data_IF_335375643124
#
_entry.id   IF_335375643124
#
_cell.length_a   1.000
_cell.length_b   1.000
_cell.length_c   1.000
_cell.angle_alpha   90.00
_cell.angle_beta   90.00
_cell.angle_gamma   90.00
#
_symmetry.space_group_name_H-M   'P 1'
#
loop_
_entity.id
_entity.type
_entity.pdbx_description
1 polymer ?
#
# COMPACT_ATOMS: atom_id res chain seq x y z
N UNK A 1 -30.43 -38.85 -14.36
CA UNK A 1 -29.95 -38.02 -15.49
C UNK A 1 -30.74 -36.86 -14.38
N UNK A 2 -29.94 -36.10 -14.29
CA UNK A 2 -29.86 -35.18 -13.42
C UNK A 2 -28.45 -34.25 -13.27
N UNK A 3 -28.16 -33.36 -14.13
CA UNK A 3 -27.40 -32.28 -14.23
C UNK A 3 -27.06 -31.71 -12.98
N UNK A 4 -25.57 -31.43 -12.93
CA UNK A 4 -25.43 -30.62 -11.75
C UNK A 4 -24.94 -28.98 -12.60
N UNK A 5 -25.33 -28.11 -12.32
CA UNK A 5 -25.77 -26.71 -12.30
C UNK A 5 -24.42 -26.31 -11.90
N UNK A 6 -23.26 -25.77 -12.74
CA UNK A 6 -22.29 -25.31 -12.44
C UNK A 6 -22.27 -23.76 -11.83
N UNK A 7 -22.85 -23.77 -10.80
CA UNK A 7 -22.79 -22.14 -10.31
C UNK A 7 -21.14 -21.35 -10.40
N UNK A 8 -20.98 -20.84 -11.43
CA UNK A 8 -19.90 -20.10 -11.42
C UNK A 8 -20.17 -19.06 -10.67
N UNK A 9 -19.54 -18.91 -9.74
CA UNK A 9 -18.94 -17.89 -8.62
C UNK A 9 -18.75 -16.44 -9.82
N UNK A 10 -19.54 -15.67 -9.85
CA UNK A 10 -19.53 -14.32 -10.25
C UNK A 10 -18.83 -13.76 -9.42
N UNK A 11 -17.51 -13.54 -9.20
CA UNK A 11 -16.56 -12.20 -8.40
C UNK A 11 -17.49 -11.17 -8.68
N UNK A 12 -18.03 -10.80 -8.14
CA UNK A 12 -18.57 -9.59 -8.32
C UNK A 12 -17.54 -8.31 -8.26
N UNK A 13 -17.27 -7.78 -9.51
CA UNK A 13 -16.30 -6.50 -9.84
C UNK A 13 -17.10 -5.57 -9.80
N UNK A 14 -17.66 -5.26 -8.70
CA UNK A 14 -18.65 -4.52 -8.10
C UNK A 14 -17.56 -2.62 -7.46
N UNK A 15 -15.85 -3.07 -8.43
CA UNK A 15 -15.96 -1.87 -7.29
C UNK A 15 -15.07 -1.00 -8.38
N UNK A 16 -15.63 -1.18 -9.90
CA UNK A 16 -14.98 0.29 -11.26
C UNK A 16 -16.31 0.67 -11.67
N UNK A 17 -17.67 0.80 -11.12
CA UNK A 17 -18.30 2.47 -11.47
C UNK A 17 -18.43 3.03 -10.37
N UNK A 18 -17.53 3.17 -9.21
CA UNK A 18 -18.13 4.51 -8.01
C UNK A 18 -16.95 5.17 -7.56
N UNK A 19 -15.93 4.59 -8.33
CA UNK A 19 -15.17 5.54 -7.15
C UNK A 19 -14.01 4.82 -6.62
N UNK A 20 -12.74 5.74 -6.27
CA UNK A 20 -11.42 5.54 -5.14
C UNK A 20 -11.54 4.83 -3.99
N UNK A 21 -11.84 3.51 -4.32
CA UNK A 21 -12.03 2.98 -2.34
C UNK A 21 -10.80 3.07 -1.49
N UNK A 22 -11.02 3.50 -0.19
CA UNK A 22 -10.22 4.42 0.61
C UNK A 22 -10.34 3.42 1.59
N UNK A 23 -9.16 2.26 2.21
CA UNK A 23 -8.65 1.58 3.36
C UNK A 23 -8.46 2.61 4.15
N UNK A 24 -8.67 2.31 5.43
CA UNK A 24 -8.66 2.73 6.34
C UNK A 24 -7.49 2.00 7.25
N UNK A 25 -5.89 2.44 7.16
CA UNK A 25 -4.80 1.94 7.65
C UNK A 25 -5.17 1.94 9.07
N UNK A 26 -4.82 0.54 9.93
CA UNK A 26 -5.11 0.73 11.57
C UNK A 26 -3.87 -0.48 12.00
N UNK A 27 -3.77 -0.30 13.11
CA UNK A 27 -2.78 -1.18 13.47
C UNK A 27 -3.64 -1.90 14.91
N UNK A 28 -4.65 -1.57 15.15
CA UNK A 28 -5.69 -2.56 15.87
C UNK A 28 -6.18 -3.74 15.41
N UNK A 29 -6.07 -4.87 15.36
CA UNK A 29 -6.68 -6.27 14.63
C UNK A 29 -8.26 -6.10 15.00
N UNK A 30 -7.92 -6.16 16.42
CA UNK A 30 -9.20 -6.18 16.69
C UNK A 30 -10.50 -5.47 15.87
N UNK A 31 -10.61 -4.46 15.75
CA UNK A 31 -11.17 -3.83 14.61
C UNK A 31 -11.87 -4.35 13.19
N UNK A 32 -10.95 -5.42 12.68
CA UNK A 32 -11.63 -6.52 11.89
C UNK A 32 -12.38 -7.01 12.29
N UNK A 33 -12.91 -7.33 13.92
CA UNK A 33 -14.41 -8.03 14.07
C UNK A 33 -15.58 -6.91 15.34
N UNK A 34 -15.22 -5.25 14.80
CA UNK A 34 -15.86 -4.42 15.40
C UNK A 34 -17.03 -3.62 14.14
N UNK A 35 -17.89 -3.86 14.66
CA UNK A 35 -19.22 -3.53 13.84
C UNK A 35 -19.25 -2.14 13.72
N UNK A 36 -18.68 -1.71 13.94
CA UNK A 36 -18.15 0.15 13.90
C UNK A 36 -17.75 0.62 12.44
N UNK A 37 -16.89 -0.67 12.20
CA UNK A 37 -15.92 -0.85 10.93
C UNK A 37 -16.16 -1.54 9.77
N UNK A 38 -17.57 -2.17 9.94
CA UNK A 38 -18.24 -3.26 8.94
C UNK A 38 -18.72 -2.85 7.77
N UNK A 39 -18.84 -1.09 7.47
CA UNK A 39 -18.87 -0.30 5.72
C UNK A 39 -17.49 0.12 5.60
N UNK A 40 -16.90 -0.04 6.45
CA UNK A 40 -15.19 0.51 6.27
C UNK A 40 -14.30 -0.39 6.05
N UNK A 41 -13.77 -0.33 4.72
CA UNK A 41 -12.46 -1.09 4.53
C UNK A 41 -11.18 -0.98 5.40
N UNK A 42 -10.89 -1.75 6.29
CA UNK A 42 -9.41 -1.79 6.56
C UNK A 42 -7.77 -2.76 6.16
N UNK A 43 -7.34 -1.63 6.05
CA UNK A 43 -5.55 -2.20 5.66
C UNK A 43 -5.11 -2.82 7.06
N UNK A 44 -4.57 -3.78 7.07
CA UNK A 44 -4.04 -4.58 8.14
C UNK A 44 -2.56 -5.06 8.03
N UNK A 45 -1.49 -4.57 8.43
CA UNK A 45 -0.44 -5.33 8.82
C UNK A 45 -0.20 -6.58 8.83
N UNK A 46 0.73 -7.47 8.44
CA UNK A 46 1.28 -8.84 8.66
C UNK A 46 1.50 -8.64 10.39
N UNK A 47 2.18 -7.78 10.41
CA UNK A 47 3.17 -7.36 11.56
C UNK A 47 2.42 -7.35 12.86
N UNK A 48 1.08 -6.68 12.67
CA UNK A 48 0.18 -6.71 13.95
C UNK A 48 -0.39 -7.80 13.96
N UNK A 49 -0.73 -9.03 12.92
CA UNK A 49 -1.41 -10.57 13.28
C UNK A 49 -0.15 -11.45 13.12
N UNK A 50 0.67 -11.76 13.08
CA UNK A 50 1.73 -12.67 13.19
C UNK A 50 1.90 -13.21 13.93
N UNK A 51 1.97 -12.63 15.40
CA UNK A 51 2.53 -12.95 16.63
C UNK A 51 1.32 -12.89 17.47
N UNK A 52 -0.28 -13.26 17.25
CA UNK A 52 -0.64 -13.12 17.99
C UNK A 52 -1.45 -14.88 18.01
N UNK A 53 -1.76 -15.41 19.48
CA UNK A 53 -2.29 -16.89 19.22
C UNK A 53 -3.82 -16.71 18.79
N UNK A 54 -4.63 -15.81 18.56
CA UNK A 54 -5.71 -15.65 17.83
C UNK A 54 -6.08 -14.37 17.24
N UNK A 55 -7.32 -14.24 15.87
CA UNK A 55 -7.34 -13.69 14.94
C UNK A 55 -9.11 -13.51 15.20
N UNK A 56 -8.86 -12.21 15.07
CA UNK A 56 -10.38 -11.70 14.81
C UNK A 56 -11.46 -11.87 13.69
N UNK A 57 -11.88 -12.56 13.45
CA UNK A 57 -13.02 -12.88 12.75
C UNK A 57 -13.64 -11.20 11.79
N UNK A 58 -13.49 -11.05 10.54
CA UNK A 58 -13.70 -9.71 9.52
C UNK A 58 -15.08 -9.60 9.55
N UNK A 59 -15.75 -8.48 10.08
CA UNK A 59 -17.17 -8.58 9.73
C UNK A 59 -17.19 -7.38 8.44
N UNK A 60 -16.39 -7.11 7.94
CA UNK A 60 -16.53 -5.81 6.70
C UNK A 60 -15.20 -6.52 5.73
N UNK A 61 -14.99 -5.57 4.80
CA UNK A 61 -14.00 -5.94 3.79
C UNK A 61 -12.67 -5.30 4.85
N UNK A 62 -11.61 -5.89 3.89
CA UNK A 62 -9.97 -5.83 4.68
C UNK A 62 -9.15 -6.08 3.53
N UNK A 63 -8.00 -5.71 3.70
CA UNK A 63 -6.75 -5.99 3.03
C UNK A 63 -5.46 -6.44 3.66
N UNK A 64 -4.51 -6.93 3.47
CA UNK A 64 -3.16 -7.41 4.19
C UNK A 64 -2.11 -6.43 3.74
N UNK A 65 -1.76 -5.66 4.34
CA UNK A 65 -0.37 -5.21 4.28
C UNK A 65 0.88 -5.98 4.33
N UNK A 66 1.57 -6.39 3.69
CA UNK A 66 3.22 -7.06 4.40
C UNK A 66 3.76 -6.77 5.54
N UNK A 67 3.74 -5.93 5.68
CA UNK A 67 4.52 -4.87 6.62
C UNK A 67 5.97 -4.51 6.06
N UNK A 68 6.18 -4.59 5.11
CA UNK A 68 7.92 -4.51 4.46
C UNK A 68 8.29 -3.29 4.74
N UNK A 69 7.61 -2.04 4.83
CA UNK A 69 8.42 -0.69 5.13
C UNK A 69 8.54 -0.52 6.36
N UNK A 70 8.27 -1.59 7.72
CA UNK A 70 8.61 -1.63 9.22
C UNK A 70 9.36 -2.78 9.11
N UNK A 71 9.75 -3.48 8.36
CA UNK A 71 10.76 -4.78 8.32
C UNK A 71 12.09 -4.27 7.90
N UNK A 72 11.75 -3.65 6.61
CA UNK A 72 12.76 -3.04 6.18
C UNK A 72 13.66 -1.96 6.58
N UNK A 73 12.97 -1.09 7.75
CA UNK A 73 12.92 -0.09 8.17
C UNK A 73 13.71 -0.60 9.18
N UNK A 74 13.35 -1.41 10.45
CA UNK A 74 14.08 -1.51 11.46
C UNK A 74 15.10 -2.64 10.94
N UNK A 75 14.96 -3.61 10.17
CA UNK A 75 15.97 -4.92 9.89
C UNK A 75 17.44 -4.66 8.79
N UNK A 76 16.39 -3.72 7.66
CA UNK A 76 17.88 -3.90 6.20
C UNK A 76 17.28 -5.04 5.60
N UNK A 77 16.19 -5.58 5.96
CA UNK A 77 15.78 -7.23 5.33
C UNK A 77 14.55 -7.23 5.88
N UNK A 78 13.75 -8.33 5.04
CA UNK A 78 13.03 -8.72 5.43
C UNK A 78 13.49 -10.14 6.36
N UNK A 79 12.29 -10.23 7.59
CA UNK A 79 12.92 -11.47 8.89
C UNK A 79 12.02 -12.81 8.78
N UNK A 80 11.25 -13.00 7.64
CA UNK A 80 10.83 -14.00 7.06
C UNK A 80 10.57 -14.06 6.03
N UNK A 81 10.79 -15.74 5.41
CA UNK A 81 10.76 -15.95 4.11
C UNK A 81 9.75 -15.95 3.06
N UNK A 82 9.63 -15.67 1.61
CA UNK A 82 8.22 -15.95 0.83
C UNK A 82 7.23 -17.49 1.58
N UNK A 83 8.24 -18.74 1.71
CA UNK A 83 7.33 -19.11 2.53
C UNK A 83 6.40 -19.21 3.71
N UNK A 84 7.15 -18.71 4.80
CA UNK A 84 6.67 -18.18 5.46
C UNK A 84 5.66 -17.51 6.30
N UNK A 85 6.20 -16.33 4.86
CA UNK A 85 4.94 -14.97 4.48
C UNK A 85 3.35 -15.95 3.83
N UNK A 86 3.32 -16.80 2.90
CA UNK A 86 2.58 -17.92 2.38
C UNK A 86 1.84 -18.48 3.60
N UNK A 87 2.00 -19.17 4.38
CA UNK A 87 1.60 -19.89 5.76
C UNK A 87 0.86 -19.12 6.52
N UNK A 88 1.76 -17.41 6.47
CA UNK A 88 0.87 -16.72 7.39
C UNK A 88 -0.39 -16.21 6.78
N UNK A 89 -0.72 -15.92 5.31
CA UNK A 89 -2.03 -15.65 4.59
C UNK A 89 -2.51 -16.65 4.53
N UNK A 90 -2.27 -17.65 4.53
CA UNK A 90 -3.11 -18.78 4.34
C UNK A 90 -3.78 -19.11 5.84
N UNK A 91 -3.67 -18.90 6.47
CA UNK A 91 -3.87 -18.83 8.42
C UNK A 91 -4.83 -17.38 8.47
N UNK A 92 -4.45 -16.58 8.07
CA UNK A 92 -4.99 -15.09 8.06
C UNK A 92 -6.25 -15.05 7.34
N UNK A 93 -6.10 -15.54 6.02
CA UNK A 93 -7.32 -15.99 5.25
C UNK A 93 -8.34 -16.99 5.88
N UNK A 94 -7.90 -17.94 6.69
CA UNK A 94 -8.78 -19.00 7.52
C UNK A 94 -9.57 -18.67 8.45
N UNK A 95 -8.70 -17.42 9.15
CA UNK A 95 -9.12 -16.98 10.36
C UNK A 95 -10.15 -15.90 10.50
N UNK A 96 -9.61 -14.79 9.89
CA UNK A 96 -9.65 -13.86 9.72
C UNK A 96 -11.18 -13.93 8.87
N UNK A 97 -10.85 -14.19 7.70
CA UNK A 97 -11.86 -14.07 6.18
C UNK A 97 -11.09 -14.26 5.16
N UNK A 98 -11.50 -14.16 3.63
CA UNK A 98 -10.83 -13.53 2.08
C UNK A 98 -10.42 -12.21 2.38
N UNK A 99 -8.63 -11.75 1.93
CA UNK A 99 -8.71 -10.15 1.95
C UNK A 99 -9.18 -9.81 0.26
N UNK A 100 -9.60 -8.43 0.52
CA UNK A 100 -9.60 -8.44 -0.90
C UNK A 100 -8.39 -8.22 -1.60
N UNK A 101 -6.82 -7.74 -1.17
CA UNK A 101 -6.13 -8.56 -2.00
C UNK A 101 -4.76 -8.28 -0.80
N UNK A 102 -3.62 -8.88 -0.99
CA UNK A 102 -2.47 -8.94 -0.72
C UNK A 102 -1.28 -8.19 -0.80
N UNK A 103 -0.97 -7.39 -0.34
CA UNK A 103 0.57 -7.30 -0.67
C UNK A 103 1.81 -7.59 -0.31
N UNK A 104 2.19 -8.22 -1.34
CA UNK A 104 3.14 -8.50 -1.44
C UNK A 104 5.10 -8.27 -0.77
N UNK A 105 6.01 -9.30 -0.29
CA UNK A 105 7.20 -8.36 0.09
C UNK A 105 7.99 -7.78 -0.60
N UNK A 106 7.61 -6.76 -0.75
CA UNK A 106 8.34 -6.10 -1.49
C UNK A 106 9.06 -4.99 -1.02
N UNK A 107 10.41 -4.36 -1.63
CA UNK A 107 11.30 -3.88 -1.01
C UNK A 107 11.49 -2.24 -1.88
N UNK A 108 11.37 -1.17 -0.87
CA UNK A 108 10.72 0.29 -0.85
C UNK A 108 12.30 1.10 -1.54
N UNK A 109 12.18 1.36 -2.64
CA UNK A 109 12.65 2.21 -3.57
C UNK A 109 13.18 3.67 -2.93
N UNK A 110 13.08 4.26 -1.76
CA UNK A 110 13.31 5.58 -1.18
C UNK A 110 14.58 5.56 -0.83
N UNK A 111 15.44 6.34 -1.00
CA UNK A 111 16.88 6.60 -0.66
C UNK A 111 16.70 6.61 0.93
N UNK A 112 16.39 6.93 1.85
CA UNK A 112 16.54 7.00 3.17
C UNK A 112 16.03 5.83 3.84
N UNK A 113 15.15 5.05 2.62
CA UNK A 113 15.02 3.09 3.41
C UNK A 113 16.74 2.28 2.66
N UNK A 114 16.93 2.90 1.03
CA UNK A 114 17.78 2.31 0.84
C UNK A 114 19.26 2.32 1.72
N UNK A 115 19.78 3.63 2.05
CA UNK A 115 20.54 4.08 2.74
C UNK A 115 20.92 4.48 3.90
N UNK A 116 19.98 4.34 4.73
CA UNK A 116 19.53 4.47 6.09
C UNK A 116 19.69 6.06 6.49
N UNK A 117 19.61 6.69 5.60
CA UNK A 117 19.95 8.10 6.14
C UNK A 117 18.34 8.64 6.97
N UNK A 118 18.66 9.26 8.21
CA UNK A 118 18.22 9.53 9.11
C UNK A 118 18.99 10.83 9.56
N UNK A 119 19.16 12.21 9.23
CA UNK A 119 20.07 12.89 9.62
C UNK A 119 19.26 13.67 11.10
N UNK A 120 17.18 13.58 11.13
CA UNK A 120 17.05 13.91 12.39
C UNK A 120 16.60 12.99 12.94
N UNK A 121 17.34 11.92 13.89
CA UNK A 121 17.24 11.11 14.66
C UNK A 121 18.47 11.28 15.44
N UNK A 122 17.80 11.19 17.04
CA UNK A 122 18.97 11.48 18.04
C UNK A 122 19.48 10.24 17.98
N UNK A 123 21.12 10.38 18.49
CA UNK A 123 21.83 9.06 18.41
C UNK A 123 21.54 8.12 18.66
N UNK A 124 20.88 7.93 19.93
CA UNK A 124 20.27 6.82 20.79
C UNK A 124 19.19 5.91 19.76
N UNK A 125 18.71 6.76 18.54
CA UNK A 125 18.17 5.70 17.66
C UNK A 125 18.61 5.12 16.54
N UNK A 126 20.22 5.15 16.43
CA UNK A 126 21.03 4.76 15.40
C UNK A 126 20.72 3.14 14.97
N UNK A 127 20.46 2.69 16.11
CA UNK A 127 20.47 0.94 16.11
C UNK A 127 19.78 0.56 15.18
N UNK A 128 18.51 1.44 13.94
CA UNK A 128 17.79 0.97 13.41
C UNK A 128 17.60 1.35 11.75
N UNK A 129 18.97 2.22 11.61
CA UNK A 129 18.92 2.62 10.30
C UNK A 129 20.10 2.70 9.23
N UNK A 130 20.55 1.67 9.40
CA UNK A 130 21.48 0.95 8.95
C UNK A 130 21.27 0.92 7.26
N UNK A 131 20.13 1.29 6.53
CA UNK A 131 19.34 1.31 5.49
C UNK A 131 19.37 -0.13 4.80
N UNK A 132 19.33 -0.59 3.72
CA UNK A 132 19.87 -2.08 3.24
C UNK A 132 21.23 -2.47 2.69
N UNK A 133 22.13 -1.78 3.47
CA UNK A 133 23.41 -2.10 3.16
C UNK A 133 23.97 -3.63 3.15
N UNK A 134 23.50 -4.05 4.48
CA UNK A 134 24.01 -5.70 4.63
C UNK A 134 23.05 -6.46 3.43
N UNK A 135 21.58 -6.42 3.46
CA UNK A 135 21.18 -7.29 2.48
C UNK A 135 22.10 -7.17 0.42
N UNK A 136 22.33 -5.81 0.67
CA UNK A 136 22.91 -5.48 -0.72
C UNK A 136 24.25 -5.64 -0.71
N UNK A 137 24.98 -6.63 -0.01
CA UNK A 137 26.21 -7.19 0.29
C UNK A 137 27.37 -5.99 0.55
N UNK A 138 26.48 -4.80 0.77
CA UNK A 138 27.72 -3.80 1.07
C UNK A 138 28.36 -3.66 2.78
N UNK A 139 29.64 -4.15 2.96
CA UNK A 139 30.40 -3.67 4.30
C UNK A 139 30.23 -2.48 4.68
N UNK A 140 29.83 -2.19 6.21
CA UNK A 140 29.51 -1.23 7.02
C UNK A 140 30.13 0.01 6.40
N UNK A 141 31.31 0.03 6.28
CA UNK A 141 32.28 0.61 6.27
C UNK A 141 32.80 1.06 4.80
N UNK A 142 32.01 0.35 4.01
CA UNK A 142 32.43 0.55 2.23
C UNK A 142 31.59 1.75 2.06
N UNK A 143 32.05 2.10 0.59
CA UNK A 143 31.33 3.02 -0.45
C UNK A 143 29.86 2.85 -0.87
N UNK A 144 28.73 3.58 -0.50
CA UNK A 144 27.62 3.19 -0.81
C UNK A 144 27.57 2.97 -2.57
N UNK A 145 26.69 2.13 -3.20
CA UNK A 145 26.70 1.94 -4.21
C UNK A 145 25.86 3.18 -5.04
N UNK A 146 25.70 3.52 -6.22
CA UNK A 146 24.69 4.16 -7.08
C UNK A 146 23.20 3.79 -6.60
N UNK A 147 22.55 5.09 -6.42
CA UNK A 147 21.33 4.71 -6.51
C UNK A 147 20.15 3.87 -8.08
N UNK A 148 20.83 4.25 -8.81
CA UNK A 148 19.96 3.47 -9.57
C UNK A 148 20.03 2.00 -9.45
N UNK A 149 21.59 1.14 -9.22
CA UNK A 149 21.76 0.36 -8.79
C UNK A 149 21.54 -0.23 -8.01
N UNK A 150 21.02 0.02 -6.26
CA UNK A 150 20.64 0.10 -4.89
C UNK A 150 18.90 -0.61 -5.29
N UNK A 151 18.46 0.57 -6.38
CA UNK A 151 17.06 0.67 -6.66
C UNK A 151 16.46 -1.15 -7.47
N UNK A 152 17.91 -1.12 -8.45
CA UNK A 152 17.54 -1.88 -9.58
C UNK A 152 17.76 -3.20 -8.42
N UNK A 153 18.09 -3.46 -7.59
CA UNK A 153 18.08 -4.68 -6.55
C UNK A 153 16.85 -4.55 -6.25
N UNK A 154 16.74 -3.63 -5.20
CA UNK A 154 14.93 -3.69 -4.48
C UNK A 154 14.03 -4.15 -5.81
N UNK A 155 14.06 -3.76 -7.00
CA UNK A 155 12.79 -4.05 -7.79
C UNK A 155 13.33 -5.32 -7.98
N UNK A 156 14.27 -6.03 -8.12
CA UNK A 156 14.62 -7.00 -8.35
C UNK A 156 14.09 -8.25 -7.17
N UNK A 157 14.07 -7.83 -6.13
CA UNK A 157 13.89 -8.72 -4.91
C UNK A 157 12.58 -8.31 -4.94
N UNK A 158 11.97 -7.34 -5.25
CA UNK A 158 10.35 -7.27 -5.07
C UNK A 158 9.59 -8.16 -6.28
N UNK A 159 9.83 -8.45 -7.66
CA UNK A 159 9.52 -9.15 -8.78
C UNK A 159 9.74 -10.61 -8.23
N UNK A 160 11.07 -10.78 -7.61
CA UNK A 160 10.93 -12.15 -6.89
C UNK A 160 10.35 -12.87 -6.37
N UNK A 161 10.34 -12.15 -5.02
CA UNK A 161 9.22 -12.35 -4.17
C UNK A 161 7.63 -12.69 -4.38
N UNK A 162 7.13 -11.69 -5.23
CA UNK A 162 5.74 -11.37 -6.16
C UNK A 162 5.51 -12.73 -6.88
N UNK A 163 6.59 -13.72 -7.73
CA UNK A 163 6.77 -14.65 -7.93
C UNK A 163 6.99 -16.08 -7.08
N UNK A 164 7.47 -15.71 -6.06
CA UNK A 164 7.48 -17.04 -5.14
C UNK A 164 6.38 -17.09 -4.46
N UNK A 165 5.26 -16.00 -4.28
CA UNK A 165 3.98 -15.80 -3.42
C UNK A 165 3.19 -16.34 -4.54
N UNK A 166 3.29 -16.10 -5.87
CA UNK A 166 2.45 -16.53 -6.33
C UNK A 166 2.56 -18.23 -7.04
N UNK A 167 3.86 -18.54 -6.64
CA UNK A 167 3.97 -20.12 -6.67
C UNK A 167 3.30 -20.89 -5.56
N UNK A 168 3.21 -20.43 -4.57
CA UNK A 168 3.28 -21.04 -2.91
C UNK A 168 1.20 -20.76 -2.64
N UNK A 169 0.93 -19.71 -3.19
CA UNK A 169 -0.34 -19.31 -2.45
C UNK A 169 -1.24 -20.20 -3.40
N UNK A 170 -2.41 -21.07 -2.90
CA UNK A 170 -3.27 -21.56 -3.81
C UNK A 170 -4.05 -20.50 -4.48
N UNK A 171 -4.62 -21.06 -5.39
CA UNK A 171 -5.53 -20.27 -6.59
C UNK A 171 -6.52 -18.78 -5.94
N UNK A 172 -7.56 -19.29 -4.82
CA UNK A 172 -8.46 -18.27 -4.23
C UNK A 172 -7.30 -16.86 -3.71
N UNK A 173 -6.27 -17.43 -3.00
CA UNK A 173 -5.22 -16.11 -2.45
C UNK A 173 -4.17 -15.75 -3.35
N UNK A 174 -4.19 -16.63 -4.48
CA UNK A 174 -3.09 -16.48 -5.80
C UNK A 174 -3.89 -14.60 -6.35
N UNK A 175 -5.12 -15.10 -6.71
CA UNK A 175 -5.96 -13.86 -7.81
C UNK A 175 -5.92 -12.81 -6.35
N UNK A 176 -5.99 -12.54 -5.44
CA UNK A 176 -5.97 -11.27 -4.67
C UNK A 176 -3.97 -11.33 -4.41
N UNK A 177 -3.04 -11.88 -4.44
CA UNK A 177 -1.81 -11.03 -4.72
C UNK A 177 -2.14 -10.28 -5.57
N UNK A 178 -1.27 -8.62 -5.22
CA UNK A 178 -1.04 -7.98 -6.12
C UNK A 178 0.21 -7.50 -6.71
N UNK A 179 0.74 -7.41 -7.94
CA UNK A 179 1.91 -6.84 -7.89
C UNK A 179 2.03 -5.64 -7.32
N UNK A 180 3.41 -5.20 -7.00
CA UNK A 180 3.50 -3.92 -7.45
C UNK A 180 4.80 -3.25 -7.71
N UNK A 181 4.54 -1.92 -7.78
CA UNK A 181 5.80 -1.11 -8.91
C UNK A 181 5.93 -0.07 -8.12
N UNK A 182 7.70 0.02 -8.09
CA UNK A 182 7.93 1.27 -7.47
C UNK A 182 9.36 1.61 -7.73
N UNK A 183 9.37 2.93 -7.32
CA UNK A 183 11.07 3.44 -8.14
C UNK A 183 12.10 4.72 -7.26
N UNK A 184 12.35 4.86 -7.26
CA UNK A 184 13.28 6.58 -6.76
C UNK A 184 12.53 7.64 -7.45
N UNK A 185 12.53 7.87 -9.09
CA UNK A 185 12.23 8.52 -10.00
C UNK A 185 11.65 7.89 -11.07
N UNK A 186 11.04 8.39 -12.17
CA UNK A 186 10.07 7.85 -12.85
C UNK A 186 10.61 6.54 -13.92
N UNK A 187 11.84 7.24 -14.14
CA UNK A 187 11.89 5.86 -14.96
C UNK A 187 12.52 4.61 -14.61
N UNK A 188 12.84 4.73 -12.70
CA UNK A 188 12.96 3.40 -12.24
C UNK A 188 11.69 2.82 -12.25
N UNK A 189 10.21 3.29 -12.54
CA UNK A 189 8.62 3.02 -12.69
C UNK A 189 8.27 2.42 -13.43
N UNK A 190 9.40 2.83 -14.74
CA UNK A 190 9.14 2.06 -16.33
C UNK A 190 9.88 1.20 -16.46
N UNK A 191 11.50 0.97 -15.84
CA UNK A 191 12.37 -0.07 -15.40
C UNK A 191 11.12 -1.12 -14.92
N UNK A 192 10.78 -0.98 -13.79
CA UNK A 192 10.21 -2.26 -13.16
C UNK A 192 9.02 -3.38 -14.09
N UNK A 193 8.19 -2.13 -15.42
CA UNK A 193 7.35 -2.92 -15.79
C UNK A 193 8.06 -3.77 -17.00
N UNK A 194 9.51 -3.89 -17.43
CA UNK A 194 10.02 -4.79 -18.30
C UNK A 194 10.41 -5.51 -16.93
N UNK A 195 10.74 -5.51 -16.32
CA UNK A 195 10.63 -6.71 -15.45
C UNK A 195 9.74 -7.40 -14.66
N UNK A 196 8.58 -7.07 -14.78
CA UNK A 196 7.11 -7.96 -15.18
C UNK A 196 6.88 -8.71 -16.32
N UNK A 197 7.33 -7.70 -17.46
CA UNK A 197 7.30 -8.47 -18.70
C UNK A 197 7.88 -9.26 -18.95
N UNK A 198 9.01 -9.26 -18.67
CA UNK A 198 10.20 -10.33 -18.98
C UNK A 198 9.75 -11.49 -18.12
N UNK A 199 9.07 -11.46 -16.47
CA UNK A 199 8.85 -12.55 -15.70
C UNK A 199 7.68 -13.02 -16.72
N UNK A 200 7.20 -12.78 -17.69
CA UNK A 200 5.70 -13.16 -18.42
C UNK A 200 4.48 -12.56 -17.42
N UNK A 201 4.96 -11.38 -16.80
CA UNK A 201 3.70 -10.80 -15.83
C UNK A 201 3.00 -9.52 -16.93
N UNK A 202 1.99 -9.35 -17.28
CA UNK A 202 1.18 -8.13 -17.71
C UNK A 202 0.55 -7.70 -16.84
N UNK A 203 0.74 -6.99 -15.78
CA UNK A 203 0.55 -5.77 -14.82
C UNK A 203 -0.94 -5.28 -15.45
N UNK A 204 -1.01 -4.78 -16.78
CA UNK A 204 -1.92 -3.77 -17.32
C UNK A 204 -3.61 -5.19 -17.23
N UNK A 205 -3.28 -6.53 -17.45
CA UNK A 205 -4.46 -7.83 -16.74
C UNK A 205 -4.61 -7.83 -15.61
N UNK A 206 -3.93 -7.62 -14.60
CA UNK A 206 -4.15 -8.04 -12.80
C UNK A 206 -4.91 -6.94 -12.41
N UNK A 207 -6.36 -7.70 -10.88
CA UNK A 207 -7.25 -6.46 -10.73
C UNK A 207 -6.60 -5.39 -10.39
N UNK A 208 -5.67 -5.39 -10.15
CA UNK A 208 -5.01 -4.41 -8.72
C UNK A 208 -2.93 -4.69 -8.92
N UNK A 209 -2.75 -3.35 -9.01
CA UNK A 209 -1.48 -3.64 -9.02
C UNK A 209 -0.97 -2.29 -8.09
N UNK A 210 -0.05 -2.26 -7.12
CA UNK A 210 0.14 -1.35 -5.79
C UNK A 210 1.49 -0.40 -6.19
N UNK A 211 1.39 0.75 -5.55
CA UNK A 211 2.05 1.85 -6.24
C UNK A 211 3.25 2.35 -4.85
N UNK A 212 4.12 1.85 -4.70
CA UNK A 212 5.16 1.97 -3.51
C UNK A 212 6.18 3.30 -3.39
N UNK A 213 6.45 3.01 -2.35
CA UNK A 213 7.58 4.62 -2.40
C UNK A 213 7.00 5.53 -2.81
N UNK A 214 5.82 6.13 -2.41
CA UNK A 214 5.06 7.31 -2.57
C UNK A 214 4.94 8.20 -1.64
N UNK A 215 4.95 7.66 -0.49
CA UNK A 215 4.60 7.68 1.24
C UNK A 215 5.03 8.87 1.73
N UNK A 216 6.21 9.72 1.23
CA UNK A 216 6.72 10.75 1.48
C UNK A 216 7.17 11.38 0.35
N UNK A 217 6.58 11.47 -0.47
CA UNK A 217 6.88 11.89 -1.53
C UNK A 217 5.52 12.85 -2.49
N UNK A 218 4.52 12.89 -1.65
CA UNK A 218 2.81 12.62 -2.04
C UNK A 218 2.70 14.49 -2.27
N UNK A 219 3.74 15.51 -2.01
CA UNK A 219 2.95 16.79 -2.45
C UNK A 219 4.37 17.04 -3.50
N UNK A 220 4.70 16.27 -4.07
CA UNK A 220 5.49 16.64 -5.52
C UNK A 220 4.52 16.36 -6.62
N UNK A 221 4.67 17.37 -7.79
CA UNK A 221 4.66 17.22 -9.11
C UNK A 221 5.12 15.73 -9.29
N UNK A 222 5.92 15.22 -9.07
CA UNK A 222 6.78 14.24 -9.58
C UNK A 222 6.28 12.71 -9.50
N UNK A 223 5.62 12.47 -8.27
CA UNK A 223 4.28 11.55 -7.98
C UNK A 223 3.20 11.52 -8.95
N UNK A 224 2.79 12.61 -9.37
CA UNK A 224 1.45 12.74 -10.16
C UNK A 224 2.09 12.52 -11.71
N UNK A 225 2.92 13.33 -11.93
CA UNK A 225 3.43 12.43 -13.24
C UNK A 225 3.84 11.31 -13.55
N UNK A 226 4.26 10.51 -12.69
CA UNK A 226 4.74 8.99 -12.18
C UNK A 226 3.28 8.41 -12.60
N UNK A 227 2.50 8.80 -11.55
CA UNK A 227 1.08 8.13 -11.51
C UNK A 227 0.36 8.36 -13.04
N UNK A 228 0.51 9.47 -14.06
CA UNK A 228 -0.18 9.91 -15.34
C UNK A 228 1.04 8.99 -16.01
N UNK A 229 2.04 8.86 -16.34
CA UNK A 229 2.74 7.89 -16.91
C UNK A 229 2.62 6.69 -16.85
N UNK A 230 2.40 6.01 -15.85
CA UNK A 230 1.82 4.80 -15.58
C UNK A 230 0.05 3.94 -16.50
N UNK A 231 -0.74 5.36 -16.30
CA UNK A 231 -1.96 5.35 -16.57
C UNK A 231 -1.85 5.88 -17.71
N UNK A 232 -1.15 6.27 -18.02
CA UNK A 232 -0.39 6.17 -19.75
C UNK A 232 -0.79 4.95 -20.50
N UNK A 233 0.01 3.72 -19.94
CA UNK A 233 0.41 2.99 -20.30
C UNK A 233 -0.07 1.75 -19.65
N UNK A 234 -2.16 1.92 -19.68
CA UNK A 234 -2.79 0.99 -19.24
C UNK A 234 -2.70 0.35 -18.16
N UNK A 235 -2.08 1.21 -17.08
CA UNK A 235 -2.06 0.63 -15.60
C UNK A 235 -3.21 1.79 -15.08
N UNK A 236 -4.60 0.48 -14.87
CA UNK A 236 -5.40 1.90 -14.79
C UNK A 236 -6.25 1.38 -13.25
N UNK A 237 -5.84 -0.07 -12.51
CA UNK A 237 -5.97 -0.90 -11.41
C UNK A 237 -5.10 -0.03 -10.50
N UNK A 238 -4.41 0.55 -10.08
CA UNK A 238 -3.75 1.45 -9.07
C UNK A 238 -4.16 1.29 -7.63
N UNK A 239 -3.43 0.65 -6.77
CA UNK A 239 -3.83 0.85 -5.34
C UNK A 239 -2.31 1.67 -4.75
N UNK A 240 -2.79 2.70 -4.50
CA UNK A 240 -1.67 3.85 -4.01
C UNK A 240 -1.48 3.45 -2.16
N UNK A 241 -0.13 2.90 -2.00
CA UNK A 241 0.25 2.82 -0.80
C UNK A 241 0.65 4.43 0.30
N UNK A 242 -0.16 3.91 1.42
CA UNK A 242 -0.18 4.88 2.18
C UNK A 242 -0.10 6.68 2.33
N UNK A 243 -0.75 7.06 0.76
CA UNK A 243 -0.85 8.49 0.35
C UNK A 243 -1.98 8.85 1.16
N UNK A 244 -1.76 9.81 1.34
CA UNK A 244 -2.07 11.40 2.67
C UNK A 244 -3.21 12.31 1.58
N UNK A 245 -4.02 12.77 2.30
CA UNK A 245 -5.18 13.50 1.69
C UNK A 245 -4.33 14.57 0.60
N UNK A 246 -3.65 15.37 0.93
CA UNK A 246 -3.08 16.22 -0.45
C UNK A 246 -2.64 15.71 -1.78
N UNK A 247 -2.01 14.18 -1.71
CA UNK A 247 -1.82 13.71 -2.70
C UNK A 247 -3.12 12.98 -3.46
N UNK A 248 -4.05 12.66 -2.65
CA UNK A 248 -5.18 12.27 -3.42
C UNK A 248 -5.80 13.51 -4.14
N UNK A 249 -5.84 14.77 -3.68
CA UNK A 249 -6.19 15.94 -4.11
C UNK A 249 -5.03 15.56 -6.35
N UNK A 250 -4.24 15.51 -5.70
CA UNK A 250 -3.44 15.62 -7.13
C UNK A 250 -3.29 14.57 -8.15
N UNK A 251 -3.68 13.54 -7.80
CA UNK A 251 -3.72 12.05 -8.70
C UNK A 251 -4.45 11.04 -8.15
N UNK A 252 -5.71 10.97 -7.39
CA UNK A 252 -6.69 10.22 -6.49
C UNK A 252 -7.58 9.66 -7.95
N UNK A 253 -7.65 10.27 -8.83
CA UNK A 253 -8.85 9.55 -9.86
C UNK A 253 -7.92 8.98 -10.93
N UNK A 254 -6.77 8.78 -10.72
CA UNK A 254 -6.11 7.48 -11.59
C UNK A 254 -6.05 6.26 -10.42
N UNK A 255 -6.28 6.46 -9.11
CA UNK A 255 -6.32 5.43 -8.54
C UNK A 255 -7.58 4.85 -8.36
N UNK A 256 -7.14 3.54 -8.46
CA UNK A 256 -8.63 2.62 -8.15
C UNK A 256 -8.94 2.43 -6.36
N UNK A 257 -7.48 2.60 -5.78
CA UNK A 257 -7.93 2.35 -4.39
C UNK A 257 -6.50 2.87 -3.98
N UNK A 258 -6.91 3.24 -2.76
CA UNK A 258 -5.41 4.21 -2.01
C UNK A 258 -6.01 3.48 -0.02
N UNK A 259 -4.76 3.94 0.38
CA UNK A 259 -4.79 3.38 2.15
C UNK A 259 -4.37 4.66 2.25
N UNK A 260 -4.30 4.95 3.64
CA UNK A 260 -3.76 5.39 4.52
C UNK A 260 -3.93 5.23 6.28
N UNK A 261 -2.89 5.75 6.98
CA UNK A 261 -2.72 5.57 8.80
C UNK A 261 -2.51 6.85 9.44
N UNK A 262 -2.31 8.18 8.48
CA UNK A 262 -1.98 9.30 9.09
C UNK A 262 -3.02 10.10 9.35
N UNK A 263 -4.54 9.16 9.79
CA UNK A 263 -4.91 9.68 11.22
C UNK A 263 -4.88 9.45 12.44
N UNK A 264 -3.85 8.70 12.78
CA UNK A 264 -3.26 7.99 13.92
C UNK A 264 -1.89 8.63 14.53
N UNK A 265 -1.53 8.78 13.42
CA UNK A 265 -0.17 9.70 13.04
C UNK A 265 -0.14 11.30 13.98
N UNK A 266 -1.68 11.69 12.92
CA UNK A 266 -2.09 12.89 13.45
C UNK A 266 -2.07 13.34 14.52
N UNK A 267 -3.06 12.53 15.12
CA UNK A 267 -3.65 12.52 16.87
C UNK A 267 -2.92 12.75 17.71
N UNK A 268 -1.81 11.69 17.61
CA UNK A 268 -0.48 11.47 18.22
C UNK A 268 0.73 12.99 18.53
N UNK A 269 0.71 13.26 17.36
CA UNK A 269 1.48 14.67 17.25
C UNK A 269 0.86 16.30 17.75
N UNK A 270 -0.66 15.61 17.91
CA UNK A 270 -1.50 16.41 18.68
C UNK A 270 -1.29 16.33 19.85
N UNK A 271 -1.34 15.11 20.66
CA UNK A 271 -0.60 15.31 22.02
C UNK A 271 -1.80 14.94 23.03
N UNK A 272 -2.91 15.64 22.90
CA UNK A 272 -4.55 15.62 23.72
C UNK A 272 -5.47 14.78 22.83
N UNK A 273 -6.37 14.77 23.61
CA UNK A 273 -7.59 14.43 23.25
C UNK A 273 -8.22 15.35 22.36
N UNK A 274 -9.03 14.77 20.76
CA UNK A 274 -9.62 15.69 20.44
C UNK A 274 -11.31 15.76 20.74
N UNK A 275 -11.82 14.83 20.90
CA UNK A 275 -13.33 15.14 21.41
C UNK A 275 -13.22 14.86 23.02
N UNK A 276 -14.49 16.09 23.39
CA UNK A 276 -14.34 16.27 24.54
C UNK A 276 -14.91 15.09 25.86
N UNK A 277 -15.23 13.85 24.80
CA UNK A 277 -16.19 12.85 25.77
C UNK A 277 -14.57 11.70 25.43
N UNK A 278 -13.38 12.52 25.31
CA UNK A 278 -12.46 11.42 24.79
C UNK A 278 -11.09 12.33 25.85
N UNK A 279 -11.69 13.21 27.07
CA UNK A 279 -10.55 13.62 27.90
C UNK A 279 -10.99 12.72 29.43
N UNK A 280 -9.72 12.13 29.96
CA UNK A 280 -9.71 11.74 30.88
C UNK A 280 -10.13 9.69 30.64
N UNK A 281 -10.11 10.06 29.01
CA UNK A 281 -10.51 8.54 28.76
C UNK A 281 -9.45 7.97 28.37
N UNK A 282 -8.92 8.48 27.46
CA UNK A 282 -7.36 8.68 26.93
C UNK A 282 -6.41 10.04 26.88
N UNK A 283 -4.97 9.59 26.83
CA UNK A 283 -3.98 10.44 26.33
C UNK A 283 -4.03 11.45 25.15
N UNK A 284 -4.26 11.23 24.53
CA UNK A 284 -4.77 11.53 22.04
C UNK A 284 -5.55 10.31 21.96
N UNK A 285 -6.29 10.76 21.01
CA UNK A 285 -7.25 10.05 20.02
C UNK A 285 -6.22 9.18 18.72
N UNK A 286 -4.88 9.07 19.03
CA UNK A 286 -4.02 8.01 18.14
C UNK A 286 -5.15 6.70 18.15
N UNK A 287 -5.65 6.26 19.13
CA UNK A 287 -5.90 4.90 19.16
C UNK A 287 -7.74 5.02 18.93
N UNK A 288 -8.49 6.17 18.93
CA UNK A 288 -9.60 5.89 19.02
C UNK A 288 -10.37 5.82 18.19
N UNK A 289 -11.26 4.88 17.57
CA UNK A 289 -12.15 4.48 16.79
C UNK A 289 -13.01 5.51 16.21
N UNK A 290 -13.20 6.53 17.07
CA UNK A 290 -13.78 7.53 16.33
C UNK A 290 -13.43 8.71 15.51
N UNK A 291 -12.16 9.12 16.09
CA UNK A 291 -11.01 9.85 15.19
C UNK A 291 -11.00 9.11 14.12
N UNK A 292 -10.44 7.84 13.95
CA UNK A 292 -10.43 7.08 13.03
C UNK A 292 -11.47 7.02 11.86
N UNK A 293 -13.21 6.99 12.13
CA UNK A 293 -13.88 6.75 11.48
C UNK A 293 -14.38 8.58 10.91
N UNK A 294 -14.00 9.13 12.01
CA UNK A 294 -13.95 10.91 11.31
C UNK A 294 -13.16 11.36 9.79
N UNK A 295 -12.11 10.76 10.73
CA UNK A 295 -11.00 10.88 9.49
C UNK A 295 -11.60 10.58 7.93
N UNK A 296 -11.87 9.24 8.46
CA UNK A 296 -12.28 8.16 6.80
C UNK A 296 -13.09 8.91 6.07
N UNK A 297 -14.18 9.54 6.85
CA UNK A 297 -15.46 10.07 6.43
C UNK A 297 -14.86 11.48 5.45
N UNK A 298 -13.85 12.04 6.28
CA UNK A 298 -13.35 13.49 5.47
C UNK A 298 -12.41 12.92 4.45
N UNK A 299 -11.80 11.77 4.54
CA UNK A 299 -11.11 12.15 3.04
C UNK A 299 -12.02 11.27 1.88
N UNK A 300 -12.91 10.57 2.40
CA UNK A 300 -14.12 10.36 1.22
C UNK A 300 -14.91 11.29 0.79
N UNK A 301 -15.48 12.34 1.35
CA UNK A 301 -15.79 13.47 1.52
C UNK A 301 -14.80 14.55 0.48
N UNK A 302 -13.41 14.61 0.33
CA UNK A 302 -12.50 15.03 -0.38
C UNK A 302 -12.39 13.94 -1.61
N UNK A 303 -12.23 13.06 -1.61
CA UNK A 303 -12.19 12.10 -2.93
C UNK A 303 -13.43 12.51 -4.01
N UNK A 304 -14.52 12.57 -3.12
CA UNK A 304 -15.88 12.70 -3.78
C UNK A 304 -15.53 14.45 -4.77
N UNK A 305 -15.19 15.38 -3.56
CA UNK A 305 -15.03 16.51 -4.00
C UNK A 305 -14.46 16.94 -5.56
N UNK A 306 -13.05 16.17 -5.49
CA UNK A 306 -11.43 15.78 -6.14
C UNK A 306 -12.28 15.48 -7.65
N UNK A 307 -13.36 14.92 -7.65
CA UNK A 307 -13.91 14.42 -9.17
C UNK A 307 -14.76 14.87 -9.80
N UNK A 308 -15.34 16.20 -8.91
CA UNK A 308 -16.32 16.54 -9.40
C UNK A 308 -15.90 18.36 -10.14
N UNK A 309 -14.36 18.03 -9.82
CA UNK A 309 -13.61 19.39 -10.17
C UNK A 309 -13.22 18.42 -12.00
N UNK A 310 -13.42 19.60 -12.56
CA UNK A 310 -12.96 19.46 -14.40
C UNK A 310 -11.20 19.22 -14.13
N UNK A 311 -10.78 18.17 -14.75
CA UNK A 311 -9.61 17.85 -15.01
C UNK A 311 -8.61 19.13 -15.51
N UNK A 312 -7.78 19.89 -14.71
CA UNK A 312 -7.16 20.84 -15.42
C UNK A 312 -6.37 20.51 -16.28
N UNK A 313 -6.04 19.21 -16.94
CA UNK A 313 -5.21 18.37 -18.24
C UNK A 313 -6.26 18.04 -19.03
N UNK A 314 -7.62 18.31 -18.98
CA UNK A 314 -8.66 18.59 -19.88
C UNK A 314 -8.83 19.25 -20.50
N UNK A 315 -8.61 20.68 -19.95
CA UNK A 315 -8.29 22.18 -20.19
C UNK A 315 -7.43 22.71 -21.17
N UNK A 316 -6.47 22.15 -21.34
CA UNK A 316 -5.06 22.24 -21.56
C UNK A 316 -5.11 21.46 -23.40
N UNK A 317 -5.55 20.36 -22.94
CA UNK A 317 -5.99 19.62 -24.42
C UNK A 317 -7.38 20.30 -25.36
N UNK A 318 -7.70 21.21 -24.48
CA UNK A 318 -9.10 21.58 -25.65
C UNK A 318 -8.27 23.02 -26.22
N UNK A 319 -7.32 23.69 -25.37
CA UNK A 319 -6.83 24.98 -26.40
C UNK A 319 -5.58 24.28 -27.51
N UNK A 320 -5.36 23.40 -27.86
CA UNK A 320 -4.38 22.94 -28.90
C UNK A 320 -5.13 22.64 -29.82
N UNK A 321 -6.18 21.99 -29.72
CA UNK A 321 -7.32 21.89 -30.36
C UNK A 321 -8.18 22.68 -31.32
N UNK A 322 -7.77 24.02 -30.92
CA UNK A 322 -8.66 25.40 -31.46
C UNK A 322 -7.48 26.22 -31.76
N UNK A 323 -6.52 25.74 -32.17
CA UNK A 323 -5.49 26.51 -33.04
C UNK A 323 -4.44 26.18 -33.90
N UNK A 324 -5.04 24.99 -34.70
CA UNK A 324 -4.63 24.19 -35.93
C UNK A 324 -5.56 24.63 -37.03
#
# INVERSE_FOLDING_TARGET
MGGAENAGLTIATADTQDGTVFYLGTHHPHWLADERFRAVPLFISSRRLRNRKTLPRAVGRWALDSGGFTEIKMYGRWTITPEQYADLICWYARDIGMPDFIAPMDWMCEPAIIYGQNQHLKQTDRRYFHGTRAARGIPPDGPDEPLDDAVRKHQTWTVANYLALRKLLPPPLNQRLIAVVQGAHLPHYLAILGMYADAGVDLCTLPRVGLGSVCRRQHTGEIAEIVSALAARGLRNMHGFGVKTDGLDLYGTHLSSADSQAWSDRERHRGYPRFPECVGVHKNCANCPKAALRWHGNVLARLTRARRRPSQLSLLNLNEVTAA
#
